data_IF_589942527073
#
_entry.id   IF_589942527073
#
_cell.length_a   1.000
_cell.length_b   1.000
_cell.length_c   1.000
_cell.angle_alpha   90.00
_cell.angle_beta   90.00
_cell.angle_gamma   90.00
#
_symmetry.space_group_name_H-M   'P 1'
#
loop_
_entity.id
_entity.type
_entity.pdbx_description
1 polymer ?
#
# COMPACT_ATOMS: atom_id res chain seq x y z
N UNK A 1 5.44 -16.77 2.69
CA UNK A 1 5.27 -15.21 2.79
C UNK A 1 5.88 -14.82 4.05
N UNK A 2 6.86 -13.67 4.03
CA UNK A 2 7.25 -13.86 4.69
C UNK A 2 6.47 -12.53 5.92
N UNK A 3 6.96 -12.54 7.51
CA UNK A 3 5.95 -11.80 8.32
C UNK A 3 7.25 -10.90 8.84
N UNK A 4 8.11 -11.32 8.63
CA UNK A 4 9.49 -9.82 9.49
C UNK A 4 8.68 -9.14 7.99
N UNK A 5 8.99 -9.39 6.91
CA UNK A 5 8.83 -8.43 5.73
C UNK A 5 7.20 -7.62 5.69
N UNK A 6 6.03 -8.26 6.67
CA UNK A 6 5.08 -7.53 6.49
C UNK A 6 4.97 -6.87 8.37
N UNK A 7 5.74 -7.46 9.04
CA UNK A 7 5.56 -6.45 10.31
C UNK A 7 6.35 -5.00 10.28
N UNK A 8 7.28 -5.05 9.53
CA UNK A 8 8.52 -3.84 9.23
C UNK A 8 7.71 -3.31 8.45
N UNK A 9 7.08 -3.59 7.39
CA UNK A 9 5.97 -2.34 6.35
C UNK A 9 4.93 -1.93 7.44
N UNK A 10 4.39 -2.83 8.24
CA UNK A 10 3.27 -2.19 9.27
C UNK A 10 3.52 -1.02 10.27
N UNK A 11 4.60 -1.30 10.68
CA UNK A 11 5.92 -0.29 11.73
C UNK A 11 6.00 0.69 11.13
N UNK A 12 6.13 0.29 9.92
CA UNK A 12 6.96 2.21 9.41
C UNK A 12 6.06 2.70 8.30
N UNK A 13 4.31 1.99 8.60
CA UNK A 13 3.72 2.44 8.28
C UNK A 13 2.63 3.59 9.31
N UNK A 14 2.47 2.42 10.32
CA UNK A 14 2.05 3.61 11.41
C UNK A 14 2.41 4.35 12.15
N UNK A 15 4.22 4.35 12.18
CA UNK A 15 4.90 5.79 12.33
C UNK A 15 4.78 6.81 12.05
N UNK A 16 4.58 6.42 10.56
CA UNK A 16 4.29 7.99 9.06
C UNK A 16 3.02 8.57 9.54
N UNK A 17 1.95 7.60 9.18
CA UNK A 17 0.46 7.67 9.35
C UNK A 17 -0.56 7.59 10.34
N UNK A 18 0.55 7.72 11.75
CA UNK A 18 -0.60 7.49 13.02
C UNK A 18 -1.08 5.84 12.97
N UNK A 19 -2.07 5.82 14.60
CA UNK A 19 -2.71 4.63 14.59
C UNK A 19 -4.06 4.66 13.56
N UNK A 20 -4.17 3.77 12.82
CA UNK A 20 -5.48 3.36 12.47
C UNK A 20 -6.51 2.57 13.09
N UNK A 21 -7.62 3.23 12.74
CA UNK A 21 -8.97 2.62 13.56
C UNK A 21 -9.04 1.65 12.40
N UNK A 22 -9.35 1.04 11.43
CA UNK A 22 -9.14 -0.06 10.79
C UNK A 22 -8.29 -0.87 9.52
N UNK A 23 -7.44 -1.52 9.42
CA UNK A 23 -6.92 -1.87 8.54
C UNK A 23 -7.37 -3.01 7.19
N UNK A 24 -7.26 -2.49 6.44
CA UNK A 24 -7.61 -3.32 5.37
C UNK A 24 -6.06 -4.19 4.68
N UNK A 25 -6.41 -5.63 4.44
CA UNK A 25 -5.23 -6.77 4.00
C UNK A 25 -5.85 -7.86 2.93
N UNK A 26 -5.36 -7.67 2.46
CA UNK A 26 -5.45 -9.16 2.08
C UNK A 26 -5.54 -10.60 3.30
N UNK A 27 -5.79 -11.59 2.56
CA UNK A 27 -6.42 -12.63 3.42
C UNK A 27 -4.90 -13.58 3.76
N UNK A 28 -4.04 -13.41 3.65
CA UNK A 28 -2.51 -14.04 3.94
C UNK A 28 -2.46 -14.24 5.48
N UNK A 29 -1.80 -14.77 6.16
CA UNK A 29 -1.07 -15.34 7.12
C UNK A 29 -0.20 -14.66 7.62
N UNK A 30 0.44 -14.10 6.98
CA UNK A 30 1.70 -13.57 7.43
C UNK A 30 1.44 -11.88 7.69
N UNK A 31 0.06 -11.44 7.47
CA UNK A 31 -0.45 -10.34 7.82
C UNK A 31 -1.46 -10.56 9.41
N UNK A 32 -1.92 -11.40 9.24
CA UNK A 32 -2.82 -11.82 10.59
C UNK A 32 -1.80 -11.91 11.28
N UNK A 33 -0.83 -12.91 11.45
CA UNK A 33 0.49 -13.01 12.30
C UNK A 33 1.33 -11.48 12.62
N UNK A 34 1.66 -10.74 11.96
CA UNK A 34 2.41 -9.42 12.17
C UNK A 34 1.37 -8.36 13.05
N UNK A 35 0.28 -8.47 12.71
CA UNK A 35 -1.01 -7.24 13.27
C UNK A 35 -0.95 -8.06 14.38
N UNK A 36 -0.81 -9.14 15.54
CA UNK A 36 -1.44 -9.87 16.19
C UNK A 36 -0.13 -9.55 17.22
N UNK A 37 1.18 -9.07 16.28
CA UNK A 37 2.50 -8.92 17.26
C UNK A 37 2.60 -7.33 17.76
N UNK A 38 1.68 -6.48 16.80
CA UNK A 38 1.67 -5.36 17.12
C UNK A 38 0.29 -5.24 18.11
N UNK A 39 -0.59 -5.84 18.50
CA UNK A 39 -1.98 -5.57 18.98
C UNK A 39 -2.69 -4.90 18.34
N UNK A 40 -2.52 -4.77 16.97
CA UNK A 40 -3.96 -4.64 15.75
C UNK A 40 -4.72 -5.29 15.20
N UNK A 41 -4.61 -6.77 15.81
CA UNK A 41 -5.18 -7.65 15.16
C UNK A 41 -7.14 -7.87 14.97
N UNK A 42 -7.60 -7.04 16.02
CA UNK A 42 -8.59 -6.83 16.00
C UNK A 42 -9.28 -5.44 14.95
N UNK A 43 -8.58 -4.66 14.43
CA UNK A 43 -8.54 -3.69 13.53
C UNK A 43 -8.41 -4.71 11.73
N UNK A 44 -7.79 -5.45 11.65
CA UNK A 44 -7.72 -6.47 10.46
C UNK A 44 -8.88 -6.59 10.03
N UNK A 45 -9.06 -5.55 9.02
CA UNK A 45 -10.74 -5.97 8.01
C UNK A 45 -10.30 -6.81 6.66
N UNK A 46 -10.84 -8.18 6.18
CA UNK A 46 -10.64 -8.86 5.29
C UNK A 46 -11.38 -8.89 4.88
N UNK A 47 -11.75 -8.71 3.27
CA UNK A 47 -13.10 -8.69 2.98
C UNK A 47 -12.89 -8.76 0.95
N UNK A 48 -13.98 -9.61 0.47
CA UNK A 48 -13.87 -9.60 -0.90
C UNK A 48 -14.13 -8.15 -1.29
N UNK A 49 -13.18 -7.67 -2.29
CA UNK A 49 -13.13 -6.31 -2.55
C UNK A 49 -12.45 -4.95 -1.85
N UNK A 50 -12.66 -5.47 -0.53
CA UNK A 50 -12.18 -3.94 0.52
C UNK A 50 -10.91 -3.63 -0.04
N UNK A 51 -10.00 -4.40 -0.43
CA UNK A 51 -8.48 -4.36 -0.63
C UNK A 51 -8.67 -3.41 -1.98
N UNK A 52 -9.02 -3.28 -3.40
CA UNK A 52 -9.47 -2.94 -4.35
C UNK A 52 -8.97 -1.63 -4.35
N UNK A 53 -9.00 -0.20 -3.27
CA UNK A 53 -8.37 0.50 -3.69
C UNK A 53 -6.64 0.64 -3.64
N UNK A 54 -6.45 -0.20 -2.89
CA UNK A 54 -4.99 -0.73 -2.28
C UNK A 54 -4.65 -1.30 -4.31
N UNK A 55 -5.45 -2.11 -4.29
CA UNK A 55 -4.57 -2.47 -5.40
C UNK A 55 -4.78 -2.15 -6.96
N UNK A 56 -6.05 -1.09 -7.20
CA UNK A 56 -5.72 -0.02 -8.25
C UNK A 56 -4.66 1.18 -8.10
N UNK A 57 -4.35 1.79 -6.67
CA UNK A 57 -3.44 2.51 -6.33
C UNK A 57 -2.16 1.90 -7.05
N UNK A 58 -1.97 0.38 -6.91
CA UNK A 58 -0.34 -0.13 -7.47
C UNK A 58 -1.06 0.35 -9.14
N UNK A 59 -1.63 0.28 -9.90
CA UNK A 59 -1.63 0.13 -11.60
C UNK A 59 -0.62 0.79 -12.17
N UNK A 60 -0.42 2.57 -11.90
CA UNK A 60 -0.11 3.13 -12.30
C UNK A 60 1.73 2.79 -12.17
N UNK A 61 1.87 2.34 -11.16
CA UNK A 61 3.56 1.76 -11.21
C UNK A 61 3.70 0.76 -11.22
N UNK A 62 2.80 -0.20 -11.40
CA UNK A 62 3.04 -1.54 -12.26
C UNK A 62 2.99 -1.54 -14.04
N UNK A 63 2.46 -0.27 -14.59
CA UNK A 63 2.41 0.24 -15.87
C UNK A 63 3.40 0.49 -16.18
N UNK A 64 4.19 1.67 -15.15
CA UNK A 64 5.71 2.44 -15.82
C UNK A 64 6.64 1.34 -15.29
N UNK A 65 6.42 0.07 -14.64
CA UNK A 65 8.13 -0.68 -14.44
C UNK A 65 7.99 -1.94 -15.50
N UNK A 66 6.55 -1.91 -16.27
CA UNK A 66 6.45 -3.06 -16.94
C UNK A 66 7.04 -2.62 -18.60
N UNK A 67 6.60 -0.72 -18.49
CA UNK A 67 6.95 -0.19 -19.53
C UNK A 67 8.31 0.13 -20.34
N UNK A 68 9.27 -0.17 -18.46
CA UNK A 68 10.61 0.13 -18.61
C UNK A 68 11.40 -1.15 -18.74
N UNK A 69 10.58 -2.50 -19.06
CA UNK A 69 11.42 -3.53 -18.86
C UNK A 69 11.34 -4.19 -17.44
N UNK A 70 10.97 -3.80 -16.66
CA UNK A 70 11.37 -4.15 -14.93
C UNK A 70 13.03 -3.61 -14.98
N UNK A 71 12.90 -3.40 -13.62
CA UNK A 71 14.21 -3.40 -12.91
C UNK A 71 15.16 -4.70 -12.93
N UNK A 72 16.62 -4.62 -13.55
CA UNK A 72 18.01 -5.62 -13.34
C UNK A 72 18.21 -5.75 -11.92
N UNK A 73 18.09 -4.80 -11.17
CA UNK A 73 18.62 -4.12 -9.62
C UNK A 73 17.73 -3.68 -8.62
N UNK A 74 17.54 -4.38 -7.85
CA UNK A 74 17.15 -3.73 -6.29
C UNK A 74 17.36 -2.25 -6.35
N UNK A 75 18.07 -1.75 -6.14
CA UNK A 75 18.32 -0.66 -5.72
C UNK A 75 17.52 0.35 -6.90
N UNK A 76 17.94 0.54 -8.48
CA UNK A 76 17.20 1.17 -9.24
C UNK A 76 15.63 1.06 -8.57
N UNK A 77 15.31 0.00 -8.47
CA UNK A 77 13.42 -0.30 -8.02
C UNK A 77 13.18 0.93 -6.88
N UNK A 78 14.42 0.52 -6.15
CA UNK A 78 13.91 1.06 -5.11
C UNK A 78 13.51 3.00 -5.13
N UNK A 79 14.72 3.48 -5.56
CA UNK A 79 15.04 4.62 -6.22
C UNK A 79 13.85 5.10 -7.21
N UNK A 80 13.72 4.42 -8.37
CA UNK A 80 12.16 4.35 -8.76
C UNK A 80 10.96 4.61 -7.99
N UNK A 81 10.72 3.63 -7.23
CA UNK A 81 9.79 3.41 -6.21
C UNK A 81 9.48 4.90 -5.52
N UNK A 82 10.32 5.29 -4.94
CA UNK A 82 10.54 6.88 -3.74
C UNK A 82 9.79 7.75 -4.75
N UNK A 83 10.47 8.29 -6.13
CA UNK A 83 10.40 9.43 -6.73
C UNK A 83 9.09 8.67 -7.36
N UNK A 84 8.57 7.65 -7.91
CA UNK A 84 7.22 7.35 -8.11
C UNK A 84 6.39 7.71 -7.46
N UNK A 85 6.33 7.43 -5.81
CA UNK A 85 5.87 7.84 -4.89
C UNK A 85 5.48 9.05 -4.93
N UNK A 86 6.49 9.75 -4.33
CA UNK A 86 6.41 11.57 -4.45
C UNK A 86 5.85 12.18 -5.55
N UNK A 87 5.79 11.77 -6.22
CA UNK A 87 5.27 12.83 -7.48
C UNK A 87 3.98 12.45 -7.46
N UNK A 88 3.55 10.82 -7.38
CA UNK A 88 1.77 10.16 -7.61
C UNK A 88 1.11 11.02 -6.36
N UNK A 89 1.97 11.28 -4.96
CA UNK A 89 1.07 11.19 -3.74
C UNK A 89 1.02 13.43 -3.76
N UNK A 90 2.27 13.68 -4.96
CA UNK A 90 1.59 14.90 -4.55
C UNK A 90 0.25 15.59 -5.55
N UNK A 91 0.59 15.06 -6.61
CA UNK A 91 -0.13 15.38 -7.78
C UNK A 91 -1.47 14.54 -7.51
N UNK A 92 -1.59 13.57 -7.06
CA UNK A 92 -3.37 12.60 -7.13
C UNK A 92 -3.70 13.13 -5.38
N UNK A 93 -3.36 14.10 -4.52
CA UNK A 93 -3.83 14.68 -3.42
C UNK A 93 -5.37 15.07 -3.51
N UNK A 94 -5.77 14.58 -2.54
CA UNK A 94 -7.47 14.51 -3.02
C UNK A 94 -8.33 14.25 -3.84
N UNK A 95 -7.52 13.83 -5.19
CA UNK A 95 -8.43 12.94 -6.24
C UNK A 95 -9.38 11.60 -6.02
N UNK A 96 -8.39 11.12 -5.01
CA UNK A 96 -9.63 9.93 -4.44
C UNK A 96 -10.52 10.26 -3.69
N UNK A 97 -10.94 11.15 -3.13
CA UNK A 97 -11.92 11.85 -2.37
C UNK A 97 -12.85 12.57 -2.79
N UNK A 98 -12.77 13.13 -4.27
CA UNK A 98 -14.21 13.00 -4.79
C UNK A 98 -14.79 11.70 -5.07
N UNK A 99 -15.65 12.28 -5.09
CA UNK A 99 -16.88 11.23 -5.84
C UNK A 99 -16.67 11.39 -7.27
N UNK A 100 -18.21 10.25 -8.01
CA UNK A 100 -17.56 10.41 -9.47
C UNK A 100 -18.28 11.40 -9.83
N UNK A 101 -19.53 11.86 -8.97
CA UNK A 101 -20.83 13.21 -9.14
C UNK A 101 -19.72 14.45 -9.45
N UNK A 102 -19.24 14.46 -8.23
CA UNK A 102 -18.40 15.66 -8.15
C UNK A 102 -16.81 15.93 -8.85
N UNK A 103 -16.53 14.99 -9.76
CA UNK A 103 -15.48 15.02 -11.05
C UNK A 103 -16.32 15.44 -12.25
N UNK A 104 -15.53 16.96 -12.58
CA UNK A 104 -15.65 17.31 -13.92
C UNK A 104 -15.05 17.26 -14.70
#
# INVERSE_FOLDING_TARGET
>A
RDKKAALKFLRKSMKRYGRPDSIVTDRLRSYGAALKEIGAADRQETGRWLNNRTENSHLPFRRRERAMLRFRRMRSLQKFASVHASVSNHFNSERSLYSRANFK
#
